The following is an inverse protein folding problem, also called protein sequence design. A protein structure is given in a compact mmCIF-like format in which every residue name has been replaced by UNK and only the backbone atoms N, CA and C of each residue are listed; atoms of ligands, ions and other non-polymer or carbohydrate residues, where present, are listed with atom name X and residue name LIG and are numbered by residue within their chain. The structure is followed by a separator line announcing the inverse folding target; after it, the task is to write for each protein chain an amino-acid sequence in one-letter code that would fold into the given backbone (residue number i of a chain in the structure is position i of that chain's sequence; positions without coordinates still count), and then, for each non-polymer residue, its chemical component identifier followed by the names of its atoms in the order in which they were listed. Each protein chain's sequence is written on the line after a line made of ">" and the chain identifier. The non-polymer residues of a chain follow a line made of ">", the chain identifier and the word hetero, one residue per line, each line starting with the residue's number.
data_IF_761288588050
#
_entry.id   IF_761288588050
#
_cell.length_a   1.000
_cell.length_b   1.000
_cell.length_c   1.000
_cell.angle_alpha   90.00
_cell.angle_beta   90.00
_cell.angle_gamma   90.00
#
_symmetry.space_group_name_H-M   'P 1'
#
loop_
_entity.id
_entity.type
_entity.pdbx_description
1 polymer ?
#
# COMPACT_ATOMS: atom_id res chain seq x y z
N UNK A 1 2.52 7.15 -10.34
CA UNK A 1 3.09 5.73 -8.95
C UNK A 1 1.84 4.92 -8.77
N UNK A 2 2.65 3.68 -8.39
CA UNK A 2 2.21 2.44 -8.68
C UNK A 2 2.02 1.46 -7.20
N UNK A 3 1.37 1.46 -6.38
CA UNK A 3 0.60 1.65 -5.18
C UNK A 3 0.05 0.15 -5.05
N UNK A 4 0.53 -1.05 -4.55
CA UNK A 4 0.27 -2.36 -4.55
C UNK A 4 0.08 -2.77 -3.08
N UNK A 5 -1.04 -2.74 -2.62
CA UNK A 5 -1.38 -3.50 -1.30
C UNK A 5 -1.48 -4.84 -1.42
N UNK A 6 -0.94 -5.49 -0.65
CA UNK A 6 -0.48 -6.85 -0.36
C UNK A 6 -1.02 -7.05 0.90
N UNK A 7 -2.07 -8.19 0.59
CA UNK A 7 -2.93 -8.57 1.98
C UNK A 7 -4.60 -9.39 1.38
N UNK A 8 -4.64 -10.39 2.13
CA UNK A 8 -5.53 -11.63 1.47
C UNK A 8 -7.18 -10.84 2.37
N UNK A 9 -7.03 -9.58 1.75
CA UNK A 9 -8.65 -9.01 2.28
C UNK A 9 -9.15 -8.84 3.60
N UNK A 10 -8.35 -8.62 4.78
CA UNK A 10 -8.21 -7.92 5.78
C UNK A 10 -9.49 -6.77 6.18
N UNK A 11 -10.02 -6.17 6.84
CA UNK A 11 -10.55 -4.78 7.23
C UNK A 11 -9.54 -3.95 7.24
N UNK A 12 -8.30 -4.13 7.83
CA UNK A 12 -7.23 -3.41 7.62
C UNK A 12 -6.52 -3.00 6.26
N UNK A 13 -6.30 -4.00 5.22
CA UNK A 13 -6.32 -3.40 3.92
C UNK A 13 -7.15 -2.50 2.66
N UNK A 14 -8.37 -2.67 3.24
CA UNK A 14 -9.55 -1.58 3.28
C UNK A 14 -9.30 -0.49 3.01
N UNK A 15 -9.27 -0.20 4.83
CA UNK A 15 -8.76 1.08 5.50
C UNK A 15 -7.54 1.61 4.58
N UNK A 16 -6.41 1.11 4.54
CA UNK A 16 -4.96 1.64 4.10
C UNK A 16 -5.20 1.59 2.19
N UNK A 17 -6.16 1.40 1.94
CA UNK A 17 -6.92 1.80 0.68
C UNK A 17 -7.41 3.11 0.55
N UNK A 18 -7.94 3.21 1.32
CA UNK A 18 -9.04 4.25 1.56
C UNK A 18 -8.19 5.66 2.17
N UNK A 19 -7.07 5.37 2.54
CA UNK A 19 -6.18 6.19 3.38
C UNK A 19 -5.32 6.50 2.07
N UNK A 20 -5.26 5.90 1.79
CA UNK A 20 -3.73 5.99 -0.08
C UNK A 20 -4.76 7.12 -1.15
N UNK A 21 -6.25 6.41 -1.15
CA UNK A 21 -6.63 7.41 -1.75
C UNK A 21 -7.35 8.60 -1.52
N UNK A 22 -7.02 8.51 0.12
CA UNK A 22 -7.36 10.37 0.49
C UNK A 22 -5.64 11.09 0.29
N UNK A 23 -4.88 10.45 0.37
CA UNK A 23 -3.57 11.39 0.66
C UNK A 23 -2.91 11.23 -0.81
N UNK A 24 -3.26 10.64 -2.02
CA UNK A 24 -3.45 10.55 -3.39
C UNK A 24 -4.35 11.93 -3.33
N UNK A 25 -5.23 11.96 -3.66
CA UNK A 25 -6.25 12.78 -3.97
C UNK A 25 -5.81 14.31 -2.88
N UNK A 26 -5.05 14.67 -1.91
CA UNK A 26 -5.15 15.44 -1.72
C UNK A 26 -3.51 16.16 -1.95
N UNK A 27 -2.56 15.01 -2.10
CA UNK A 27 -1.27 15.40 -2.97
C UNK A 27 -1.77 15.51 -3.91
N UNK A 28 -2.52 15.64 -4.83
CA UNK A 28 -2.79 15.70 -6.47
C UNK A 28 -1.76 14.82 -6.96
N UNK A 29 -0.91 13.40 -6.42
CA UNK A 29 -0.28 12.59 -7.08
C UNK A 29 -1.02 11.91 -7.90
N UNK A 30 -0.91 11.27 -9.37
CA UNK A 30 -1.60 10.71 -9.98
C UNK A 30 -0.94 9.04 -9.05
N UNK A 31 -1.79 8.54 -8.44
CA UNK A 31 -1.26 6.70 -7.98
C UNK A 31 -1.84 5.82 -8.17
N UNK A 32 -1.90 4.23 -8.65
CA UNK A 32 -2.84 3.63 -9.03
C UNK A 32 -2.73 2.30 -8.00
N UNK A 33 -3.81 2.30 -7.59
CA UNK A 33 -3.86 1.53 -6.45
C UNK A 33 -4.37 -0.21 -6.79
N UNK A 34 -3.48 -0.64 -6.65
CA UNK A 34 -4.03 -2.89 -7.22
C UNK A 34 -3.94 -2.99 -5.73
N UNK A 35 -4.79 -3.93 -5.82
CA UNK A 35 -4.45 -5.50 -4.43
C UNK A 35 -4.23 -6.21 -4.90
N UNK A 36 -3.49 -6.81 -3.77
CA UNK A 36 -2.32 -7.90 -4.53
C UNK A 36 -3.33 -8.80 -3.39
N UNK A 37 -3.80 -10.13 -3.87
CA UNK A 37 -4.42 -10.51 -2.64
C UNK A 37 -4.00 -12.18 -3.15
N UNK A 38 -3.02 -12.44 -4.17
CA UNK A 38 -2.18 -13.79 -4.43
C UNK A 38 -1.02 -13.51 -3.34
N UNK A 39 -0.55 -15.21 -2.30
CA UNK A 39 0.29 -15.44 -1.67
C UNK A 39 1.35 -15.47 -2.39
N UNK A 40 1.56 -16.05 -3.55
CA UNK A 40 2.85 -16.53 -4.50
C UNK A 40 3.72 -14.70 -4.67
N UNK A 41 2.39 -13.45 -5.15
CA UNK A 41 3.08 -12.31 -5.08
C UNK A 41 3.48 -11.79 -4.11
N UNK A 42 2.88 -12.02 -3.12
CA UNK A 42 3.68 -11.62 -1.65
C UNK A 42 4.80 -12.19 -1.40
N UNK A 43 4.98 -13.43 -1.44
CA UNK A 43 6.22 -14.32 -1.32
C UNK A 43 7.40 -13.65 -1.66
N UNK A 44 6.64 -13.17 -3.59
CA UNK A 44 7.55 -12.69 -4.40
C UNK A 44 8.70 -11.30 -4.05
N UNK A 45 7.50 -10.36 -3.34
CA UNK A 45 7.97 -8.82 -3.04
C UNK A 45 8.66 -9.38 -1.59
N UNK A 46 8.59 -10.71 -1.07
CA UNK A 46 9.70 -11.05 0.37
C UNK A 46 8.71 -10.59 1.90
N UNK A 47 7.27 -10.54 1.92
CA UNK A 47 6.43 -9.74 2.47
C UNK A 47 6.57 -11.42 3.18
N UNK A 48 7.14 -11.49 4.43
CA UNK A 48 6.44 -12.39 5.44
C UNK A 48 5.13 -12.30 6.29
N UNK A 49 4.76 -11.04 6.16
CA UNK A 49 3.58 -10.62 7.15
C UNK A 49 2.53 -9.69 6.56
N UNK A 50 2.01 -9.93 6.22
CA UNK A 50 0.83 -8.94 5.78
C UNK A 50 -0.07 -8.54 6.71
N UNK A 51 -0.55 -7.17 6.44
CA UNK A 51 -0.26 -6.35 4.93
C UNK A 51 0.77 -5.41 4.83
N UNK A 52 1.03 -5.63 3.65
CA UNK A 52 1.89 -4.95 3.24
C UNK A 52 1.58 -3.72 2.15
N UNK A 53 2.42 -2.71 2.01
CA UNK A 53 2.13 -1.49 1.10
C UNK A 53 3.23 -1.59 -0.06
N UNK A 54 3.67 -1.48 -1.08
CA UNK A 54 4.36 -1.98 -2.01
C UNK A 54 3.98 -0.06 -3.02
N UNK A 55 5.24 0.55 -2.99
CA UNK A 55 4.91 1.91 -4.11
C UNK A 55 6.13 2.01 -4.65
N UNK A 56 5.42 2.00 -6.40
CA UNK A 56 6.94 1.91 -7.24
C UNK A 56 7.65 0.57 -7.45
N UNK A 57 6.62 -0.32 -6.92
CA UNK A 57 7.74 -1.91 -6.84
C UNK A 57 8.64 -2.04 -5.72
N UNK A 58 8.51 -0.87 -4.41
CA UNK A 58 9.51 -0.98 -3.55
C UNK A 58 8.47 -1.39 -2.11
N UNK A 59 8.56 -2.79 -1.16
CA UNK A 59 7.88 -2.79 -0.17
C UNK A 59 8.30 -1.27 0.46
N UNK A 60 7.61 -0.35 0.88
CA UNK A 60 7.51 0.76 2.21
C UNK A 60 7.12 0.33 3.38
N UNK A 61 6.16 -0.44 3.81
CA UNK A 61 5.84 -0.90 4.64
C UNK A 61 5.16 -2.10 4.82
N UNK A 62 5.27 -3.56 5.57
CA UNK A 62 5.20 -4.85 6.18
C UNK A 62 4.81 -5.13 7.02
N UNK A 63 3.50 -5.87 7.26
CA UNK A 63 2.72 -6.14 8.84
C UNK A 63 2.03 -4.94 9.75
N UNK A 64 2.17 -3.73 9.42
CA UNK A 64 1.65 -2.27 9.65
C UNK A 64 0.64 -1.88 9.12
N UNK A 65 -0.39 -1.07 9.63
CA UNK A 65 -1.14 0.01 8.49
C UNK A 65 -0.39 0.96 8.60
N UNK A 66 -0.19 2.38 8.03
CA UNK A 66 0.44 3.00 8.22
C UNK A 66 -0.53 4.35 8.36
N UNK A 67 -0.40 5.44 8.49
CA UNK A 67 -1.58 6.63 9.12
C UNK A 67 -1.47 7.47 7.54
N UNK A 68 -2.15 8.23 7.67
CA UNK A 68 -2.08 8.90 6.46
C UNK A 68 -1.18 9.67 5.73
N UNK A 69 -0.34 10.15 7.15
CA UNK A 69 0.61 11.21 6.60
C UNK A 69 2.22 10.40 6.57
N UNK A 70 2.21 9.21 6.65
CA UNK A 70 3.10 8.28 6.10
C UNK A 70 3.15 8.15 4.93
N UNK A 71 1.82 7.82 4.30
CA UNK A 71 1.71 7.99 2.96
C UNK A 71 1.65 9.00 2.19
N UNK A 72 1.38 9.74 2.96
CA UNK A 72 1.70 11.35 2.16
C UNK A 72 3.36 12.00 1.95
N UNK A 73 3.89 10.86 2.84
CA UNK A 73 5.71 11.24 2.65
C UNK A 73 5.94 10.32 1.42
N UNK A 74 5.23 9.21 1.38
CA UNK A 74 5.31 8.36 0.42
C UNK A 74 4.84 9.09 -1.17
N UNK A 75 4.54 9.68 -1.49
CA UNK A 75 3.59 10.20 -2.18
C UNK A 75 4.36 11.97 -2.31
N UNK A 76 5.06 12.81 -1.15
CA UNK A 76 5.58 13.87 -1.67
C UNK A 76 7.41 13.81 -2.00
N UNK A 77 7.95 12.65 -2.36
CA UNK A 77 8.73 12.50 -2.60
C UNK A 77 9.47 11.97 -4.13
#
# INVERSE_FOLDING_TARGET
>A
MKIEVLGTGCAKCKKAKELVEKAVEETGVDAQIVKVENIDDILSYGVMVTPAIVVDGEVKIAGKIPELDTIKEWLSH
#
